data_IF_042591513585
#
_entry.id   IF_042591513585
#
_cell.length_a   1.000
_cell.length_b   1.000
_cell.length_c   1.000
_cell.angle_alpha   90.00
_cell.angle_beta   90.00
_cell.angle_gamma   90.00
#
_symmetry.space_group_name_H-M   'P 1'
#
loop_
_entity.id
_entity.type
_entity.pdbx_description
1 polymer ?
#
# COMPACT_ATOMS: atom_id res chain seq x y z
N UNK A 1 -21.32 48.12 -2.71
CA UNK A 1 -21.13 46.20 -2.99
C UNK A 1 -19.44 46.38 -2.97
N UNK A 2 -18.74 46.24 -1.61
CA UNK A 2 -17.74 45.64 -2.04
C UNK A 2 -17.45 44.65 -0.61
N UNK A 3 -17.90 43.99 0.10
CA UNK A 3 -17.53 43.94 1.18
C UNK A 3 -17.38 42.09 1.03
N UNK A 4 -18.38 41.39 0.17
CA UNK A 4 -18.60 40.19 -0.30
C UNK A 4 -17.40 39.49 -1.07
N UNK A 5 -16.74 40.44 -1.89
CA UNK A 5 -15.80 39.95 -3.06
C UNK A 5 -14.50 39.50 -2.05
N UNK A 6 -14.37 39.90 -0.74
CA UNK A 6 -13.00 39.68 0.26
C UNK A 6 -13.16 38.40 1.05
N UNK A 7 -14.47 37.04 0.60
CA UNK A 7 -14.70 36.04 1.14
C UNK A 7 -14.41 34.81 0.17
N UNK A 8 -13.94 34.99 -0.50
CA UNK A 8 -13.88 34.16 -1.50
C UNK A 8 -12.34 33.79 -1.85
N UNK A 9 -11.25 34.60 -1.14
CA UNK A 9 -9.94 34.30 -1.58
C UNK A 9 -9.06 33.70 -0.32
N UNK A 10 -9.89 33.11 0.81
CA UNK A 10 -9.08 31.99 1.73
C UNK A 10 -9.19 30.85 1.21
N UNK A 11 -8.19 30.97 0.33
CA UNK A 11 -7.65 29.62 -0.59
C UNK A 11 -6.73 29.12 0.92
N UNK A 12 -7.57 28.18 1.74
CA UNK A 12 -6.96 27.06 2.43
C UNK A 12 -6.07 26.69 1.61
N UNK A 13 -5.03 27.28 2.58
CA UNK A 13 -3.45 26.72 2.51
C UNK A 13 -3.06 25.45 3.27
N UNK A 14 -3.41 24.14 2.96
CA UNK A 14 -3.56 23.48 3.81
C UNK A 14 -2.45 22.25 3.35
N UNK A 15 -1.68 22.89 2.05
CA UNK A 15 -0.22 22.08 1.62
C UNK A 15 0.57 23.46 2.75
N UNK A 16 0.67 24.09 2.81
CA UNK A 16 1.44 25.20 3.81
C UNK A 16 1.24 24.63 5.48
N UNK A 17 0.15 24.36 5.63
CA UNK A 17 -0.17 23.90 7.01
C UNK A 17 0.25 22.38 7.54
N UNK A 18 0.11 21.71 6.69
CA UNK A 18 0.46 20.09 6.08
C UNK A 18 1.98 20.45 6.48
N UNK A 19 2.92 21.08 5.69
CA UNK A 19 4.09 21.59 5.64
C UNK A 19 4.99 21.68 7.02
N UNK A 20 3.95 23.04 7.35
CA UNK A 20 4.36 23.45 8.96
C UNK A 20 4.52 21.84 9.76
N UNK A 21 2.84 21.33 9.91
CA UNK A 21 3.24 20.22 11.13
C UNK A 21 3.33 19.12 10.92
N UNK A 22 4.37 18.84 9.25
CA UNK A 22 5.59 17.86 9.28
C UNK A 22 6.84 18.35 9.43
N UNK A 23 7.10 19.73 9.44
CA UNK A 23 8.36 19.80 10.28
C UNK A 23 8.67 19.87 11.80
N UNK A 24 7.42 20.24 12.15
CA UNK A 24 7.43 20.35 13.69
C UNK A 24 6.47 18.82 14.24
N UNK A 25 7.06 17.70 13.31
CA UNK A 25 6.60 16.39 13.65
C UNK A 25 7.66 15.75 14.44
N UNK A 26 7.40 14.93 14.93
CA UNK A 26 8.73 14.16 16.02
C UNK A 26 9.46 13.74 15.45
N UNK A 27 11.14 13.91 15.51
CA UNK A 27 12.22 13.19 15.16
C UNK A 27 12.02 11.55 14.49
N UNK A 28 11.21 10.98 15.23
CA UNK A 28 10.45 9.60 14.58
C UNK A 28 9.79 9.41 13.05
N UNK A 29 8.68 10.74 13.50
CA UNK A 29 8.12 10.81 12.02
C UNK A 29 9.23 11.31 11.04
N UNK A 30 10.13 11.91 11.49
CA UNK A 30 10.98 12.71 10.47
C UNK A 30 11.61 11.07 10.04
N UNK A 31 12.29 10.50 10.45
CA UNK A 31 12.93 9.56 10.54
C UNK A 31 11.91 8.61 9.74
N UNK A 32 11.20 8.34 9.61
CA UNK A 32 10.24 7.47 9.18
C UNK A 32 10.03 7.88 7.77
N UNK A 33 9.88 9.20 7.60
CA UNK A 33 9.67 9.98 6.65
C UNK A 33 10.87 10.22 5.75
N UNK A 34 12.45 10.41 6.40
CA UNK A 34 13.20 9.85 5.59
C UNK A 34 13.73 8.19 5.16
N UNK A 35 12.93 7.28 5.29
CA UNK A 35 13.02 6.13 4.77
C UNK A 35 12.06 6.21 3.73
N UNK A 36 11.16 6.46 4.06
CA UNK A 36 9.42 6.84 3.44
C UNK A 36 9.90 8.06 2.18
N UNK A 37 10.47 7.91 1.03
CA UNK A 37 10.18 8.76 -0.07
C UNK A 37 9.23 8.54 -1.17
N UNK A 38 8.34 9.52 -0.85
CA UNK A 38 7.10 9.48 -1.46
C UNK A 38 7.23 10.08 -3.02
N UNK A 39 7.22 8.59 -3.69
CA UNK A 39 7.41 8.74 -5.20
C UNK A 39 6.25 9.42 -5.95
N UNK A 40 6.60 10.31 -7.12
CA UNK A 40 5.83 10.77 -8.17
C UNK A 40 4.42 10.16 -8.05
N UNK A 41 3.58 10.68 -7.42
CA UNK A 41 1.62 10.16 -7.23
C UNK A 41 1.56 9.32 -8.62
N UNK A 42 1.96 9.46 -9.74
CA UNK A 42 1.63 8.73 -11.05
C UNK A 42 1.98 7.33 -11.02
N UNK A 43 3.21 7.39 -10.39
CA UNK A 43 3.77 5.49 -10.12
C UNK A 43 3.15 4.85 -9.06
N UNK A 44 2.93 5.93 -7.96
CA UNK A 44 2.39 5.11 -6.90
C UNK A 44 0.46 4.42 -7.23
N UNK A 45 -0.22 5.57 -8.56
CA UNK A 45 -1.41 4.91 -9.02
C UNK A 45 -1.13 3.88 -9.64
N UNK A 46 -0.49 4.23 -10.58
CA UNK A 46 0.08 2.79 -11.38
C UNK A 46 0.18 1.44 -10.79
N UNK A 47 1.17 1.23 -9.84
CA UNK A 47 1.43 0.53 -8.74
C UNK A 47 0.14 -0.17 -8.32
N UNK A 48 -1.01 1.00 -7.66
CA UNK A 48 -1.57 1.03 -6.56
C UNK A 48 -2.81 0.11 -7.73
N UNK A 49 -3.25 0.51 -8.91
CA UNK A 49 -3.90 0.22 -10.00
C UNK A 49 -3.95 -1.95 -10.71
N UNK A 50 -2.29 -1.74 -10.49
CA UNK A 50 -1.96 -2.94 -10.88
C UNK A 50 -2.55 -4.26 -9.48
N UNK A 51 -2.09 -3.71 -8.38
CA UNK A 51 -2.35 -4.70 -7.31
C UNK A 51 -3.94 -4.83 -6.59
N UNK A 52 -4.67 -4.07 -7.17
CA UNK A 52 -6.21 -3.84 -7.46
C UNK A 52 -7.08 -4.18 -7.82
N UNK A 53 -6.04 -4.42 -9.27
CA UNK A 53 -6.48 -5.10 -10.52
C UNK A 53 -6.52 -6.37 -10.29
N UNK A 54 -5.47 -6.68 -10.02
CA UNK A 54 -5.10 -8.34 -9.66
C UNK A 54 -6.06 -9.12 -8.56
N UNK A 55 -5.79 -7.57 -7.07
CA UNK A 55 -6.78 -8.37 -6.12
C UNK A 55 -8.61 -8.64 -6.44
N UNK A 56 -8.71 -7.58 -7.15
CA UNK A 56 -9.89 -7.84 -8.09
C UNK A 56 -10.46 -8.95 -9.34
N UNK A 57 -9.32 -9.35 -9.42
CA UNK A 57 -9.49 -10.56 -10.34
C UNK A 57 -9.57 -11.61 -9.75
N UNK A 58 -8.38 -11.85 -8.29
CA UNK A 58 -8.56 -12.68 -7.38
C UNK A 58 -9.87 -13.13 -6.69
N UNK A 59 -10.59 -11.88 -6.55
CA UNK A 59 -11.75 -11.88 -6.01
C UNK A 59 -13.19 -12.53 -6.73
N UNK A 60 -12.55 -12.43 -8.57
CA UNK A 60 -13.61 -12.57 -9.31
C UNK A 60 -13.45 -14.22 -9.75
N UNK A 61 -12.33 -15.06 -9.70
CA UNK A 61 -11.80 -15.79 -10.22
C UNK A 61 -11.25 -16.99 -9.01
N UNK A 62 -12.00 -16.74 -7.71
CA UNK A 62 -11.63 -16.91 -6.21
C UNK A 62 -12.37 -19.05 -6.50
N UNK A 63 -12.47 -19.51 -7.83
CA UNK A 63 -13.16 -20.83 -7.50
C UNK A 63 -12.08 -21.55 -8.01
N UNK A 64 -11.24 -21.67 -8.94
CA UNK A 64 -10.75 -22.78 -9.71
C UNK A 64 -9.20 -22.47 -9.69
N UNK A 65 -8.40 -21.40 -9.18
CA UNK A 65 -6.75 -21.69 -8.16
C UNK A 65 -6.54 -21.14 -7.13
N UNK A 66 -5.26 -21.64 -6.41
CA UNK A 66 -5.59 -20.71 -5.00
C UNK A 66 -4.50 -19.33 -5.61
N UNK A 67 -4.76 -18.60 -4.66
CA UNK A 67 -4.00 -17.05 -4.87
C UNK A 67 -2.78 -17.31 -4.92
N UNK A 68 -2.13 -18.50 -4.48
CA UNK A 68 -0.60 -18.23 -4.58
C UNK A 68 0.32 -17.93 -5.96
N UNK A 69 -0.24 -18.09 -6.98
CA UNK A 69 0.41 -18.03 -8.18
C UNK A 69 0.17 -16.26 -8.25
N UNK A 70 -1.17 -15.75 -7.73
CA UNK A 70 -1.17 -13.99 -8.07
C UNK A 70 -0.52 -13.77 -7.19
N UNK A 71 -0.14 -13.72 -5.78
CA UNK A 71 0.92 -13.70 -4.87
C UNK A 71 2.73 -13.07 -5.44
N UNK A 72 2.76 -14.70 -6.56
CA UNK A 72 3.97 -14.75 -6.59
C UNK A 72 4.33 -13.57 -7.54
N UNK A 73 3.32 -13.41 -8.58
CA UNK A 73 3.75 -12.50 -9.61
C UNK A 73 4.12 -11.20 -8.92
N UNK A 74 2.90 -10.71 -8.00
CA UNK A 74 2.47 -9.51 -7.12
C UNK A 74 3.77 -9.09 -6.49
N UNK A 75 4.38 -10.49 -6.05
CA UNK A 75 5.89 -10.08 -5.31
C UNK A 75 6.78 -10.06 -6.43
N UNK A 76 6.97 -10.66 -7.52
CA UNK A 76 7.83 -10.64 -8.76
C UNK A 76 7.76 -8.66 -9.05
N UNK A 77 6.62 -8.72 -9.39
CA UNK A 77 6.52 -7.24 -9.63
C UNK A 77 7.09 -6.17 -8.84
N UNK A 78 6.88 -6.40 -7.27
CA UNK A 78 7.05 -5.73 -6.15
C UNK A 78 8.76 -5.67 -6.20
N UNK A 79 9.17 -6.30 -6.11
CA UNK A 79 10.59 -6.38 -5.93
C UNK A 79 11.47 -6.05 -7.69
N UNK A 80 11.16 -6.04 -8.94
CA UNK A 80 11.49 -5.28 -9.70
C UNK A 80 11.24 -3.80 -9.29
N UNK A 81 10.18 -3.30 -9.01
CA UNK A 81 9.98 -2.23 -8.87
C UNK A 81 10.57 -1.82 -8.05
N UNK A 82 10.67 -2.34 -6.73
CA UNK A 82 11.88 -1.77 -5.65
C UNK A 82 13.49 -2.14 -6.13
N UNK A 83 13.99 -2.92 -7.08
CA UNK A 83 15.16 -2.64 -8.12
C UNK A 83 15.00 -1.50 -9.35
N UNK A 84 14.53 -1.28 -9.70
CA UNK A 84 13.94 0.14 -10.48
C UNK A 84 14.64 1.17 -9.21
N UNK A 85 13.85 1.21 -8.24
CA UNK A 85 14.62 2.77 -7.29
C UNK A 85 15.99 2.49 -6.54
N UNK A 86 16.01 1.41 -5.92
CA UNK A 86 17.27 1.28 -4.91
C UNK A 86 18.22 0.77 -5.74
N UNK A 87 18.51 0.39 -6.93
CA UNK A 87 19.17 -0.10 -7.74
C UNK A 87 20.16 -1.19 -7.73
N UNK A 88 19.53 -2.16 -6.53
CA UNK A 88 20.35 -3.16 -5.98
C UNK A 88 19.08 -4.15 -5.48
N UNK A 89 19.29 -5.04 -6.51
CA UNK A 89 18.48 -5.95 -6.04
C UNK A 89 18.50 -7.25 -4.75
N UNK A 90 19.43 -7.64 -4.51
CA UNK A 90 19.62 -7.74 -2.62
C UNK A 90 18.60 -7.06 -1.99
N UNK A 91 18.71 -5.67 -1.77
CA UNK A 91 18.05 -5.10 -1.01
C UNK A 91 16.28 -5.20 -0.80
N UNK A 92 15.98 -5.14 -2.57
CA UNK A 92 15.28 -5.34 -3.29
C UNK A 92 13.96 -6.53 -2.74
N UNK A 93 14.63 -7.34 -2.60
CA UNK A 93 14.26 -8.95 -2.49
C UNK A 93 14.33 -8.92 -0.50
N UNK A 94 14.74 -8.42 -0.11
CA UNK A 94 15.01 -8.73 1.60
C UNK A 94 14.19 -7.63 1.50
N UNK A 95 13.56 -6.64 0.93
CA UNK A 95 12.02 -5.98 1.58
C UNK A 95 11.19 -6.39 1.38
N UNK A 96 10.81 -6.88 -0.51
CA UNK A 96 10.02 -7.47 -0.86
C UNK A 96 9.32 -8.52 -0.16
N UNK A 97 10.48 -9.79 0.20
CA UNK A 97 10.12 -10.73 1.39
C UNK A 97 9.52 -10.35 2.92
N UNK A 98 10.60 -9.17 3.03
CA UNK A 98 9.90 -8.94 4.34
C UNK A 98 8.60 -8.09 4.51
N UNK A 99 7.95 -7.88 3.50
CA UNK A 99 6.39 -7.27 3.47
C UNK A 99 5.60 -8.24 2.88
N UNK A 100 6.04 -9.29 2.00
CA UNK A 100 5.42 -10.60 2.23
C UNK A 100 5.07 -11.33 3.74
N UNK A 101 6.39 -11.62 4.56
CA UNK A 101 6.01 -12.31 5.66
C UNK A 101 5.30 -11.24 6.62
N UNK A 102 5.14 -10.42 6.99
CA UNK A 102 4.64 -8.75 7.49
C UNK A 102 3.42 -9.28 7.33
N UNK A 103 3.02 -8.77 6.10
CA UNK A 103 1.96 -9.21 5.54
C UNK A 103 0.82 -10.20 5.77
N UNK A 104 1.90 -12.01 5.58
CA UNK A 104 0.94 -13.04 5.84
C UNK A 104 0.62 -12.66 8.01
N UNK A 105 1.67 -12.34 8.22
CA UNK A 105 1.87 -12.22 9.65
C UNK A 105 0.59 -11.59 10.17
N UNK A 106 0.21 -10.51 9.47
CA UNK A 106 -0.57 -9.49 9.89
C UNK A 106 -2.23 -10.07 9.38
N UNK A 107 -2.19 -10.89 7.96
CA UNK A 107 -3.06 -11.66 7.81
C UNK A 107 -3.86 -13.09 8.70
N UNK A 108 -2.53 -13.41 9.00
CA UNK A 108 -3.03 -14.63 10.09
C UNK A 108 -3.50 -14.21 11.07
N UNK A 109 -3.35 -12.69 11.97
CA UNK A 109 -3.79 -12.13 13.19
C UNK A 109 -5.10 -11.58 12.97
N UNK A 110 -5.42 -10.33 11.63
CA UNK A 110 -6.52 -10.40 11.20
C UNK A 110 -7.74 -11.02 10.64
N UNK A 111 -7.06 -11.89 9.86
CA UNK A 111 -8.56 -12.75 9.06
C UNK A 111 -9.40 -13.88 10.43
N UNK A 112 -8.78 -14.57 11.17
CA UNK A 112 -9.69 -15.17 12.38
C UNK A 112 -10.48 -14.10 13.04
N UNK A 113 -10.11 -12.64 13.67
CA UNK A 113 -10.57 -11.45 14.28
C UNK A 113 -11.70 -11.08 13.54
N UNK A 114 -12.18 -11.44 12.16
CA UNK A 114 -13.32 -11.13 11.56
C UNK A 114 -14.60 -11.96 11.57
N UNK A 115 -15.94 -11.62 12.46
CA UNK A 115 -16.80 -12.59 12.60
C UNK A 115 -17.15 -12.80 11.25
N UNK A 116 -17.51 -14.30 11.25
CA UNK A 116 -17.52 -15.26 10.00
C UNK A 116 -19.09 -14.65 9.65
N UNK A 117 -19.63 -13.97 10.21
CA UNK A 117 -21.23 -13.09 9.51
C UNK A 117 -20.82 -12.39 8.46
N UNK A 118 -19.78 -11.34 8.61
CA UNK A 118 -19.28 -10.61 7.43
C UNK A 118 -18.68 -11.33 6.33
N UNK A 119 -18.49 -12.69 6.42
CA UNK A 119 -17.52 -12.84 5.66
C UNK A 119 -19.07 -14.00 4.55
N UNK A 120 -18.84 -13.47 3.30
CA UNK A 120 -19.73 -14.55 1.90
C UNK A 120 -19.32 -15.59 2.12
N UNK A 121 -19.55 -16.71 1.83
CA UNK A 121 -19.49 -17.81 1.80
C UNK A 121 -18.09 -18.61 1.16
N UNK A 122 -18.03 -17.46 -0.38
CA UNK A 122 -17.29 -17.77 -1.57
C UNK A 122 -15.41 -17.06 -1.16
N UNK A 123 -15.35 -16.38 -0.02
CA UNK A 123 -14.12 -15.80 0.32
C UNK A 123 -13.38 -16.85 1.34
N UNK A 124 -12.26 -17.97 0.48
CA UNK A 124 -11.52 -18.24 1.35
C UNK A 124 -10.79 -17.60 2.05
N UNK A 125 -10.45 -18.12 3.36
CA UNK A 125 -9.32 -17.38 4.63
C UNK A 125 -7.98 -17.13 3.22
N UNK A 126 -7.71 -18.30 2.87
CA UNK A 126 -6.38 -18.06 1.72
C UNK A 126 -6.46 -16.68 0.97
N UNK A 127 -8.00 -15.93 0.38
CA UNK A 127 -7.51 -14.97 -1.07
C UNK A 127 -8.15 -13.82 0.46
N UNK A 128 -8.32 -13.89 1.69
CA UNK A 128 -8.44 -13.19 3.02
C UNK A 128 -7.05 -12.36 2.79
N UNK A 129 -6.04 -13.53 3.30
CA UNK A 129 -4.57 -13.36 4.02
C UNK A 129 -3.89 -12.67 2.25
N UNK A 130 -4.16 -13.10 1.06
CA UNK A 130 -3.18 -12.88 -0.12
C UNK A 130 -3.50 -11.41 -0.49
N UNK A 131 -5.01 -10.97 0.01
CA UNK A 131 -5.30 -9.24 0.02
C UNK A 131 -5.14 -8.66 0.83
N UNK A 132 -4.48 -8.95 2.23
CA UNK A 132 -3.62 -8.37 2.92
C UNK A 132 -2.07 -8.32 2.52
N UNK A 133 -2.14 -9.43 2.06
CA UNK A 133 -0.17 -9.33 1.35
C UNK A 133 -0.05 -8.58 0.36
N UNK A 134 -1.51 -8.44 -0.65
CA UNK A 134 -1.12 -7.14 -1.73
C UNK A 134 -1.43 -6.04 -1.09
N UNK A 135 -1.97 -5.90 -0.42
CA UNK A 135 -1.67 -4.26 0.53
C UNK A 135 -0.25 -3.93 1.38
N UNK A 136 0.32 -4.76 2.15
CA UNK A 136 1.47 -4.73 2.56
C UNK A 136 2.56 -4.91 1.54
N UNK A 137 2.67 -5.98 0.22
CA UNK A 137 3.69 -5.54 -0.74
C UNK A 137 3.32 -4.27 -1.75
N UNK A 138 2.20 -3.69 -1.50
CA UNK A 138 1.94 -2.10 -2.14
C UNK A 138 2.51 -1.07 -1.42
N UNK A 139 2.59 -1.00 0.11
CA UNK A 139 3.07 0.19 0.85
C UNK A 139 4.47 -0.02 1.19
N UNK A 140 4.93 -1.42 1.01
CA UNK A 140 6.50 -1.47 0.72
C UNK A 140 6.94 -1.00 -0.34
N UNK A 141 6.34 -1.52 -1.24
CA UNK A 141 6.61 -0.58 -2.82
C UNK A 141 6.94 0.48 -3.11
N UNK A 142 5.40 1.41 -2.55
CA UNK A 142 5.36 2.93 -2.30
C UNK A 142 6.39 3.66 -1.07
N UNK A 143 6.49 3.07 -0.23
CA UNK A 143 6.96 3.89 0.86
C UNK A 143 8.34 3.21 1.42
N UNK A 144 9.08 1.65 1.13
CA UNK A 144 10.30 1.52 1.55
C UNK A 144 11.50 1.66 0.32
N UNK A 145 12.27 2.30 0.69
CA UNK A 145 13.53 2.51 -0.22
C UNK A 145 14.85 1.77 -0.20
#
# INVERSE_FOLDING_TARGET
MASFRHRKKTKINLKSRLKKKVEESPPWVQNLLNYVELPPTDVILRRLFLFAFMGGWSIMNSAESGPAFQVAISLAACIYFLNEKTKSLGRAFIIGFGALVVGWVCGSVLVPNIPSMLLHPTWTLELLTSLVVYLFLFLSCTFLK
#
